data_IF_636207272710
#
_entry.id   IF_636207272710
#
_cell.length_a   1.000
_cell.length_b   1.000
_cell.length_c   1.000
_cell.angle_alpha   90.00
_cell.angle_beta   90.00
_cell.angle_gamma   90.00
#
_symmetry.space_group_name_H-M   'P 1'
#
loop_
_entity.id
_entity.type
_entity.pdbx_description
1 polymer ?
#
# COMPACT_ATOMS: atom_id res chain seq x y z
N UNK A 1 -47.94 -11.85 -11.35
CA UNK A 1 -47.66 -10.51 -11.50
C UNK A 1 -48.81 -10.12 -11.05
N UNK A 2 -48.08 -8.51 -10.10
CA UNK A 2 -48.86 -7.93 -9.62
C UNK A 2 -48.39 -6.66 -10.54
N UNK A 3 -49.85 -5.93 -11.17
CA UNK A 3 -48.96 -4.37 -11.73
C UNK A 3 -49.11 -2.91 -10.69
N UNK A 4 -49.91 -3.39 -9.47
CA UNK A 4 -49.71 -2.13 -8.70
C UNK A 4 -48.52 -2.53 -7.73
N UNK A 5 -48.55 -1.85 -6.79
CA UNK A 5 -47.81 -2.23 -5.04
C UNK A 5 -48.40 -3.39 -4.57
N UNK A 6 -47.57 -3.98 -3.60
CA UNK A 6 -47.81 -5.54 -3.18
C UNK A 6 -46.86 -5.52 -1.76
N UNK A 7 -48.46 -5.20 -0.68
CA UNK A 7 -47.81 -5.75 0.98
C UNK A 7 -48.19 -6.90 1.40
N UNK A 8 -46.94 -7.44 2.34
CA UNK A 8 -47.66 -9.00 2.86
C UNK A 8 -46.80 -9.04 4.23
N UNK A 9 -47.04 -9.16 4.69
CA UNK A 9 -46.34 -10.08 6.28
C UNK A 9 -45.19 -10.62 5.63
N UNK A 10 -45.35 -12.04 5.50
CA UNK A 10 -44.25 -12.89 4.73
C UNK A 10 -45.15 -13.16 3.12
N UNK A 11 -44.28 -13.11 2.25
CA UNK A 11 -43.84 -13.20 1.16
C UNK A 11 -42.96 -13.86 0.18
N UNK A 12 -43.22 -15.57 -0.12
CA UNK A 12 -42.61 -16.38 -0.54
C UNK A 12 -42.95 -16.51 -2.17
N UNK A 13 -41.75 -16.13 -3.43
CA UNK A 13 -42.33 -16.30 -4.61
C UNK A 13 -41.28 -17.36 -5.24
N UNK A 14 -42.42 -18.57 -5.53
CA UNK A 14 -41.85 -20.07 -6.00
C UNK A 14 -41.92 -20.15 -7.42
N UNK A 15 -42.47 -18.82 -7.67
CA UNK A 15 -42.57 -18.90 -9.71
C UNK A 15 -41.98 -17.59 -10.77
N UNK A 16 -41.32 -17.22 -11.27
CA UNK A 16 -41.00 -15.68 -12.14
C UNK A 16 -42.55 -14.99 -11.73
N UNK A 17 -42.13 -14.05 -11.07
CA UNK A 17 -43.03 -13.45 -10.71
C UNK A 17 -42.47 -11.55 -10.78
N UNK A 18 -43.06 -10.84 -11.25
CA UNK A 18 -43.19 -9.27 -11.33
C UNK A 18 -44.20 -8.82 -10.11
N UNK A 19 -43.76 -7.64 -9.56
CA UNK A 19 -44.65 -6.96 -8.76
C UNK A 19 -44.29 -5.46 -9.45
N UNK A 20 -44.56 -4.84 -10.32
CA UNK A 20 -45.22 -3.44 -11.23
C UNK A 20 -44.60 -2.14 -10.45
N UNK A 21 -45.18 -2.02 -9.03
CA UNK A 21 -44.66 -0.84 -7.71
C UNK A 21 -43.99 -1.49 -7.13
N UNK A 22 -43.97 -0.55 -5.95
CA UNK A 22 -43.88 -0.72 -4.22
C UNK A 22 -43.99 -2.56 -3.63
N UNK A 23 -43.33 -2.96 -3.62
CA UNK A 23 -43.11 -4.09 -3.10
C UNK A 23 -42.49 -3.95 -1.32
N UNK A 24 -43.37 -3.88 -0.52
CA UNK A 24 -43.26 -3.90 1.04
C UNK A 24 -43.63 -5.41 1.49
N UNK A 25 -42.47 -6.37 2.59
CA UNK A 25 -42.66 -7.48 2.87
C UNK A 25 -42.28 -7.70 4.32
N UNK A 26 -42.64 -8.07 5.25
CA UNK A 26 -42.03 -8.28 6.53
C UNK A 26 -40.88 -9.07 6.33
N UNK A 27 -41.16 -10.57 5.88
CA UNK A 27 -40.20 -12.02 5.31
C UNK A 27 -40.33 -11.85 3.91
N UNK A 28 -38.88 -11.49 3.05
CA UNK A 28 -38.78 -12.04 1.77
C UNK A 28 -38.17 -13.28 1.26
N UNK A 29 -38.80 -14.47 0.63
CA UNK A 29 -37.93 -15.64 0.65
C UNK A 29 -38.73 -15.78 -1.16
N UNK A 30 -37.06 -15.68 -1.97
CA UNK A 30 -37.45 -16.04 -3.92
C UNK A 30 -36.98 -16.90 -4.00
N UNK A 31 -37.10 -17.94 -4.36
CA UNK A 31 -36.91 -19.30 -4.88
C UNK A 31 -36.52 -19.74 -6.25
N UNK A 32 -36.89 -18.50 -6.65
CA UNK A 32 -37.00 -18.71 -8.40
C UNK A 32 -36.12 -17.02 -9.05
N UNK A 33 -36.79 -16.71 -10.27
CA UNK A 33 -36.44 -14.88 -10.16
C UNK A 33 -37.51 -14.37 -10.04
N UNK A 34 -37.38 -13.08 -9.67
CA UNK A 34 -38.53 -12.06 -8.95
C UNK A 34 -38.01 -10.48 -9.72
N UNK A 35 -38.71 -10.10 -10.16
CA UNK A 35 -38.92 -8.20 -10.42
C UNK A 35 -39.65 -7.62 -9.68
N UNK A 36 -38.69 -6.39 -9.22
CA UNK A 36 -39.74 -5.39 -8.80
C UNK A 36 -39.31 -4.01 -9.37
N UNK A 37 -40.66 -3.42 -10.20
CA UNK A 37 -40.54 -1.78 -11.01
C UNK A 37 -40.55 -0.76 -10.08
N UNK A 38 -40.84 -1.71 -8.66
CA UNK A 38 -40.86 -0.07 -7.41
C UNK A 38 -39.47 -0.16 -6.83
N UNK A 39 -39.73 0.24 -5.82
CA UNK A 39 -38.95 0.41 -4.22
C UNK A 39 -39.33 -1.06 -3.79
N UNK A 40 -38.23 -2.04 -3.15
CA UNK A 40 -37.91 -3.18 -2.15
C UNK A 40 -37.90 -2.76 -1.06
N UNK A 41 -38.81 -3.01 0.29
CA UNK A 41 -38.76 -3.15 1.53
C UNK A 41 -39.18 -4.47 2.39
N UNK A 42 -38.12 -4.65 3.28
CA UNK A 42 -37.71 -6.04 3.86
C UNK A 42 -37.52 -5.69 5.15
N UNK A 43 -38.42 -5.95 5.68
CA UNK A 43 -37.89 -5.62 7.70
C UNK A 43 -37.10 -6.50 8.31
N UNK A 44 -37.68 -8.02 8.12
CA UNK A 44 -36.77 -8.78 9.11
C UNK A 44 -35.92 -9.70 8.22
N UNK A 45 -35.73 -9.57 6.87
CA UNK A 45 -35.45 -10.23 5.86
C UNK A 45 -35.45 -10.34 4.55
N UNK A 46 -34.78 -11.02 3.59
CA UNK A 46 -34.37 -11.51 2.18
C UNK A 46 -33.66 -12.51 2.33
N UNK A 47 -34.48 -13.47 1.66
CA UNK A 47 -33.41 -14.35 0.75
C UNK A 47 -33.66 -14.87 -0.43
N UNK A 48 -32.85 -14.81 -1.39
CA UNK A 48 -33.26 -14.72 -3.31
C UNK A 48 -32.30 -15.56 -3.34
N UNK A 49 -32.55 -16.91 -3.57
CA UNK A 49 -31.94 -18.17 -4.15
C UNK A 49 -31.57 -18.34 -5.17
N UNK A 50 -31.99 -17.83 -6.36
CA UNK A 50 -32.04 -17.29 -7.93
C UNK A 50 -31.79 -16.14 -8.37
N UNK A 51 -32.33 -15.65 -8.29
CA UNK A 51 -32.31 -13.76 -8.80
C UNK A 51 -33.30 -13.03 -8.56
N UNK A 52 -32.64 -11.68 -8.02
CA UNK A 52 -33.67 -10.84 -7.96
C UNK A 52 -33.42 -9.20 -9.04
N UNK A 53 -34.50 -9.01 -9.52
CA UNK A 53 -33.89 -6.93 -10.43
C UNK A 53 -35.05 -6.41 -9.56
N UNK A 54 -34.69 -5.50 -8.99
CA UNK A 54 -35.19 -4.19 -8.40
C UNK A 54 -34.80 -3.06 -9.24
N UNK A 55 -35.54 -2.24 -9.66
CA UNK A 55 -35.52 -1.02 -10.27
C UNK A 55 -36.12 0.50 -9.91
N UNK A 56 -36.11 -0.24 -8.65
CA UNK A 56 -36.62 1.33 -7.57
C UNK A 56 -35.95 1.57 -6.42
N UNK A 57 -35.01 0.63 -6.11
CA UNK A 57 -34.11 0.30 -5.13
C UNK A 57 -34.10 -0.24 -3.87
N UNK A 58 -33.72 -0.82 -2.53
CA UNK A 58 -34.28 -1.89 -2.03
C UNK A 58 -33.24 -1.33 -0.70
N UNK A 59 -34.47 -1.62 0.22
CA UNK A 59 -34.20 -1.68 1.87
C UNK A 59 -34.12 -2.69 2.39
N UNK A 60 -33.34 -3.23 2.80
CA UNK A 60 -33.71 -4.81 3.49
C UNK A 60 -33.34 -4.52 4.61
N UNK A 61 -34.11 -4.76 5.96
CA UNK A 61 -33.27 -4.76 7.65
C UNK A 61 -34.21 -6.32 8.08
N UNK A 62 -32.91 -6.67 9.03
CA UNK A 62 -33.01 -8.44 9.04
C UNK A 62 -31.95 -8.86 8.42
N UNK A 63 -31.22 -8.61 7.52
CA UNK A 63 -30.13 -9.14 6.41
C UNK A 63 -30.58 -9.54 5.19
N UNK A 64 -29.62 -9.51 4.06
CA UNK A 64 -29.80 -9.95 2.99
C UNK A 64 -28.89 -11.22 2.61
N UNK A 65 -29.30 -12.47 2.56
CA UNK A 65 -29.01 -13.55 1.44
C UNK A 65 -29.51 -13.67 0.03
N UNK A 66 -28.25 -13.17 -1.19
CA UNK A 66 -28.68 -13.39 -2.43
C UNK A 66 -28.07 -14.34 -3.35
N UNK A 67 -27.90 -14.94 -4.27
CA UNK A 67 -27.52 -15.53 -5.48
C UNK A 67 -26.92 -14.48 -6.22
N UNK A 68 -27.87 -14.08 -6.90
CA UNK A 68 -27.86 -13.15 -7.69
C UNK A 68 -28.88 -11.98 -7.10
N UNK A 69 -28.31 -10.30 -6.57
CA UNK A 69 -29.01 -9.44 -6.78
C UNK A 69 -28.21 -8.21 -8.11
N UNK A 70 -29.79 -7.64 -8.41
CA UNK A 70 -29.36 -6.37 -9.70
C UNK A 70 -30.39 -5.51 -9.09
N UNK A 71 -30.08 -4.17 -7.77
CA UNK A 71 -30.61 -3.27 -8.07
C UNK A 71 -29.91 -2.05 -9.26
N UNK A 72 -31.30 -1.52 -10.03
CA UNK A 72 -30.79 -0.27 -10.65
C UNK A 72 -31.68 0.51 -10.35
N UNK A 73 -31.17 1.66 -10.77
CA UNK A 73 -32.21 2.88 -10.41
C UNK A 73 -32.70 3.34 -11.81
N UNK A 74 -34.12 3.66 -12.35
CA UNK A 74 -34.48 4.29 -13.05
C UNK A 74 -34.14 5.77 -13.34
N UNK A 75 -33.89 6.46 -13.88
CA UNK A 75 -33.58 7.79 -14.03
C UNK A 75 -34.43 8.80 -13.20
N UNK A 76 -34.29 9.31 -12.29
CA UNK A 76 -35.41 10.08 -11.32
C UNK A 76 -35.56 9.47 -9.91
N UNK A 77 -34.93 8.47 -10.17
CA UNK A 77 -35.30 7.70 -8.57
C UNK A 77 -33.76 7.91 -7.71
N UNK A 78 -33.54 8.27 -6.68
CA UNK A 78 -32.84 8.19 -5.46
C UNK A 78 -32.89 7.11 -4.19
N UNK A 79 -32.60 5.75 -4.94
CA UNK A 79 -32.69 4.69 -4.78
C UNK A 79 -31.46 3.25 -4.78
N UNK A 80 -30.55 3.48 -3.92
CA UNK A 80 -29.59 2.37 -3.71
C UNK A 80 -30.03 1.13 -3.19
N UNK A 81 -28.94 0.21 -3.12
CA UNK A 81 -29.10 -0.76 -2.13
C UNK A 81 -29.15 -0.68 -0.10
N UNK A 82 -29.61 -0.33 0.57
CA UNK A 82 -29.72 -0.16 1.75
C UNK A 82 -29.83 -1.46 2.81
N UNK A 83 -28.62 -2.24 3.02
CA UNK A 83 -28.96 -3.47 3.89
C UNK A 83 -28.68 -3.55 5.17
N UNK A 84 -29.74 -3.99 5.90
CA UNK A 84 -28.61 -3.40 7.50
C UNK A 84 -28.77 -5.18 8.27
N UNK A 85 -28.22 -5.55 9.13
CA UNK A 85 -27.80 -6.93 9.63
C UNK A 85 -27.04 -7.84 8.48
N UNK A 86 -26.34 -7.36 7.75
CA UNK A 86 -25.35 -7.87 6.97
C UNK A 86 -26.19 -8.30 5.31
N UNK A 87 -24.83 -8.19 4.37
CA UNK A 87 -24.94 -8.69 3.17
C UNK A 87 -24.11 -10.05 2.65
N UNK A 88 -24.90 -11.13 2.08
CA UNK A 88 -24.20 -12.15 1.78
C UNK A 88 -24.72 -12.53 0.25
N UNK A 89 -23.72 -12.16 -0.71
CA UNK A 89 -24.28 -12.50 -2.69
C UNK A 89 -23.18 -13.48 -2.65
N UNK A 90 -23.75 -13.81 -3.89
CA UNK A 90 -22.43 -14.52 -4.89
C UNK A 90 -22.11 -13.21 -6.06
N UNK A 91 -23.49 -12.78 -6.74
CA UNK A 91 -23.37 -11.67 -7.58
C UNK A 91 -24.01 -11.01 -7.00
N UNK A 92 -23.92 -9.63 -6.49
CA UNK A 92 -24.15 -7.96 -6.61
C UNK A 92 -23.87 -7.11 -7.87
N UNK A 93 -25.14 -6.64 -8.40
CA UNK A 93 -25.25 -5.49 -9.18
C UNK A 93 -25.62 -4.36 -8.92
N UNK A 94 -25.06 -3.22 -8.48
CA UNK A 94 -26.04 -2.50 -8.16
C UNK A 94 -25.66 -0.87 -8.81
N UNK A 95 -26.64 -0.21 -9.28
CA UNK A 95 -26.14 0.96 -10.80
C UNK A 95 -25.82 2.61 -10.16
N UNK A 96 -26.01 2.32 -8.39
CA UNK A 96 -25.71 3.52 -7.63
C UNK A 96 -25.27 3.06 -6.22
N UNK A 97 -25.13 3.50 -5.56
CA UNK A 97 -24.69 3.13 -3.99
C UNK A 97 -25.63 2.06 -3.63
N UNK A 98 -24.05 0.81 -2.43
CA UNK A 98 -25.11 0.26 -1.89
C UNK A 98 -24.18 0.44 -0.54
N UNK A 99 -25.26 0.25 0.63
CA UNK A 99 -24.65 0.52 1.41
C UNK A 99 -25.07 -0.39 2.29
N UNK A 100 -24.11 -1.10 3.63
CA UNK A 100 -24.32 -1.90 3.63
C UNK A 100 -23.54 -1.86 5.91
N UNK A 101 -25.04 -1.85 6.51
CA UNK A 101 -24.46 -1.64 8.06
C UNK A 101 -24.61 -3.23 8.34
N UNK A 102 -23.29 -4.19 8.71
CA UNK A 102 -23.29 -5.38 9.34
C UNK A 102 -22.11 -5.84 8.25
N UNK A 103 -22.40 -7.03 8.24
CA UNK A 103 -20.80 -7.99 6.92
C UNK A 103 -21.46 -8.01 5.78
N UNK A 104 -20.56 -7.79 5.13
CA UNK A 104 -20.42 -7.93 3.71
C UNK A 104 -19.76 -9.17 3.27
N UNK A 105 -20.27 -9.59 2.49
CA UNK A 105 -19.40 -11.34 2.43
C UNK A 105 -20.24 -11.56 0.52
N UNK A 106 -18.97 -11.60 -0.10
CA UNK A 106 -18.97 -11.65 -1.29
C UNK A 106 -18.55 -13.09 -1.83
N UNK A 107 -19.13 -14.05 -2.82
CA UNK A 107 -18.55 -15.72 -2.85
C UNK A 107 -17.65 -14.92 -4.19
N UNK A 108 -17.96 -14.58 -4.57
CA UNK A 108 -16.67 -13.49 -5.96
C UNK A 108 -15.35 -13.09 -5.50
N UNK A 109 -15.08 -12.00 -6.45
CA UNK A 109 -14.40 -10.89 -6.29
C UNK A 109 -15.21 -9.59 -6.05
N UNK A 110 -14.53 -8.41 -5.35
CA UNK A 110 -15.07 -7.52 -5.13
C UNK A 110 -14.69 -6.54 -6.34
N UNK A 111 -15.43 -5.32 -7.07
CA UNK A 111 -14.65 -4.45 -7.89
C UNK A 111 -15.10 -2.97 -7.52
N UNK A 112 -14.56 -2.24 -7.39
CA UNK A 112 -14.54 -1.07 -6.59
C UNK A 112 -14.29 -0.35 -7.98
N UNK A 113 -15.28 0.58 -8.73
CA UNK A 113 -14.80 1.87 -9.85
C UNK A 113 -14.50 2.91 -9.30
N UNK A 114 -14.84 3.45 -8.07
CA UNK A 114 -14.25 4.35 -7.32
C UNK A 114 -13.67 4.44 -6.06
N UNK A 115 -13.53 5.29 -5.02
CA UNK A 115 -12.80 5.15 -3.87
C UNK A 115 -13.40 4.28 -3.17
N UNK A 116 -12.69 3.40 -1.79
CA UNK A 116 -12.96 2.43 -0.76
C UNK A 116 -12.74 3.26 0.14
N UNK A 117 -13.23 3.40 1.60
CA UNK A 117 -12.71 3.76 2.94
C UNK A 117 -13.39 2.55 3.68
N UNK A 118 -12.07 2.28 4.23
CA UNK A 118 -12.05 1.58 5.34
C UNK A 118 -12.22 2.44 7.11
N UNK A 119 -13.11 3.01 7.47
CA UNK A 119 -13.35 4.02 8.80
C UNK A 119 -12.58 3.17 9.92
N UNK A 120 -12.49 2.33 10.30
CA UNK A 120 -12.46 1.43 11.30
C UNK A 120 -12.13 -0.47 10.93
N UNK A 121 -11.34 -0.73 11.57
CA UNK A 121 -11.24 -2.33 11.33
C UNK A 121 -10.21 -2.42 10.38
N UNK A 122 -9.41 -3.78 10.30
CA UNK A 122 -8.38 -4.22 9.47
C UNK A 122 -8.90 -4.86 8.46
N UNK A 123 -7.62 -4.43 7.13
CA UNK A 123 -7.57 -5.40 6.37
C UNK A 123 -6.73 -6.59 5.60
N UNK A 124 -7.33 -7.56 6.04
CA UNK A 124 -6.38 -8.73 6.19
C UNK A 124 -6.42 -9.60 4.52
N UNK A 125 -5.52 -9.46 4.00
CA UNK A 125 -4.98 -10.17 2.75
C UNK A 125 -4.54 -11.66 3.16
N UNK A 126 -5.73 -12.61 2.74
CA UNK A 126 -5.14 -13.62 3.10
C UNK A 126 -4.86 -14.77 1.68
N UNK A 127 -4.67 -14.27 0.77
CA UNK A 127 -4.29 -14.92 -0.65
C UNK A 127 -3.20 -15.41 -0.70
N UNK A 128 -2.44 -16.41 -0.46
CA UNK A 128 -0.76 -17.03 -0.70
C UNK A 128 -0.52 -16.63 -1.73
N UNK A 129 -1.26 -15.75 -3.35
CA UNK A 129 -0.22 -15.66 -4.22
C UNK A 129 1.15 -14.89 -4.26
N UNK A 130 2.21 -15.48 -4.57
CA UNK A 130 3.29 -14.32 -4.13
C UNK A 130 3.34 -13.80 -5.51
N UNK A 131 3.84 -12.61 -4.76
CA UNK A 131 3.72 -11.32 -5.77
C UNK A 131 5.51 -11.53 -6.14
N UNK A 132 5.81 -11.73 -7.65
CA UNK A 132 7.10 -11.13 -8.08
C UNK A 132 6.78 -10.59 -9.32
N UNK A 133 5.83 -9.71 -9.31
CA UNK A 133 6.52 -8.34 -10.16
C UNK A 133 5.12 -7.22 -9.76
N UNK A 134 5.51 -6.26 -10.08
CA UNK A 134 3.99 -4.88 -10.15
C UNK A 134 3.00 -5.09 -10.49
N UNK A 135 2.62 -6.33 -10.65
CA UNK A 135 1.46 -6.68 -11.91
C UNK A 135 0.86 -8.09 -10.99
N UNK A 136 1.51 -8.57 -10.31
CA UNK A 136 1.00 -10.06 -9.93
C UNK A 136 1.33 -10.02 -8.52
N UNK A 137 0.25 -10.71 -7.84
CA UNK A 137 0.32 -11.04 -6.17
C UNK A 137 -0.93 -11.21 -5.34
N UNK A 138 -0.87 -11.41 -4.31
CA UNK A 138 -1.95 -11.32 -3.24
C UNK A 138 -2.53 -10.11 -3.04
N UNK A 139 -1.58 -9.13 -3.24
CA UNK A 139 -1.65 -7.69 -3.30
C UNK A 139 -1.00 -6.27 -4.48
N UNK A 140 -1.93 -5.70 -5.50
CA UNK A 140 -1.18 -5.20 -6.33
C UNK A 140 -1.62 -3.72 -6.46
N UNK A 141 -0.46 -3.26 -6.29
CA UNK A 141 -0.71 -1.64 -6.05
C UNK A 141 0.40 -0.85 -7.35
N UNK A 142 -0.80 -0.12 -8.26
CA UNK A 142 -0.28 0.67 -8.86
C UNK A 142 0.14 2.04 -8.57
N UNK A 143 -0.15 3.05 -7.86
CA UNK A 143 0.19 4.41 -7.37
C UNK A 143 0.87 4.72 -6.36
N UNK A 144 1.40 3.59 -5.61
CA UNK A 144 2.44 3.49 -4.62
C UNK A 144 1.36 3.32 -3.22
N UNK A 145 1.97 3.23 -1.84
CA UNK A 145 1.15 3.00 -1.09
C UNK A 145 2.02 4.11 0.04
N UNK A 146 0.73 4.90 0.57
CA UNK A 146 0.92 5.88 1.82
C UNK A 146 0.67 5.27 3.20
N UNK A 147 2.04 5.55 4.06
CA UNK A 147 1.91 4.77 5.48
C UNK A 147 2.10 5.67 6.72
N UNK A 148 1.10 6.12 7.41
CA UNK A 148 1.46 6.66 8.23
C UNK A 148 1.85 5.98 9.45
N UNK A 149 2.32 4.75 9.46
CA UNK A 149 3.40 4.41 10.76
C UNK A 149 4.19 3.78 10.20
N UNK A 150 4.90 2.45 10.75
CA UNK A 150 5.36 1.48 9.94
C UNK A 150 5.27 0.36 8.56
N UNK A 151 5.62 0.25 8.15
CA UNK A 151 5.56 -0.67 7.52
C UNK A 151 6.69 -2.13 7.85
N UNK A 152 6.06 -3.61 8.51
CA UNK A 152 6.79 -4.54 8.61
C UNK A 152 6.99 -5.76 8.04
N UNK A 153 8.09 -6.05 7.00
CA UNK A 153 7.72 -6.62 6.07
C UNK A 153 9.25 -8.17 6.06
N UNK A 154 8.54 -9.41 5.78
CA UNK A 154 10.23 -10.26 5.98
C UNK A 154 11.43 -9.73 5.57
N UNK A 155 10.80 -9.17 4.03
CA UNK A 155 12.16 -8.69 3.27
C UNK A 155 11.52 -7.92 1.96
N UNK A 156 12.35 -7.37 1.74
CA UNK A 156 12.20 -6.28 0.49
C UNK A 156 12.96 -6.60 -0.71
N UNK A 157 12.70 -6.92 -1.82
CA UNK A 157 13.40 -6.97 -3.15
C UNK A 157 12.90 -5.65 -4.34
N UNK A 158 14.12 -5.29 -4.65
CA UNK A 158 13.96 -4.08 -5.38
C UNK A 158 14.77 -4.22 -6.61
N UNK A 159 13.65 -4.49 -7.83
CA UNK A 159 13.96 -4.64 -9.11
C UNK A 159 14.81 -3.95 -9.78
N UNK A 160 16.27 -4.74 -10.21
CA UNK A 160 17.56 -3.97 -10.14
C UNK A 160 18.26 -4.81 -11.92
N UNK A 161 17.31 -5.05 -12.88
CA UNK A 161 18.01 -5.88 -13.90
C UNK A 161 18.28 -5.35 -15.04
N UNK A 162 19.53 -5.31 -15.29
CA UNK A 162 20.01 -4.89 -16.25
C UNK A 162 18.96 -4.41 -17.73
N UNK A 163 18.53 -5.11 -17.88
CA UNK A 163 17.43 -4.94 -19.01
C UNK A 163 16.47 -3.71 -19.15
N UNK A 164 16.35 -3.24 -17.82
CA UNK A 164 15.69 -2.03 -17.40
C UNK A 164 16.23 -0.68 -16.49
N UNK A 165 17.48 -1.13 -17.51
CA UNK A 165 18.47 0.63 -17.13
C UNK A 165 19.09 0.87 -18.06
N UNK A 166 19.55 1.65 -18.40
CA UNK A 166 20.29 2.24 -19.76
C UNK A 166 21.32 3.57 -19.17
N UNK A 167 21.75 4.06 -19.93
CA UNK A 167 23.09 4.99 -19.58
C UNK A 167 23.66 4.73 -18.09
N UNK A 168 23.88 3.50 -17.93
CA UNK A 168 25.17 2.62 -17.03
C UNK A 168 26.23 3.65 -16.90
N UNK A 169 26.78 3.82 -15.87
CA UNK A 169 27.92 4.92 -15.54
C UNK A 169 28.35 3.95 -14.25
N UNK A 170 29.52 4.38 -13.89
CA UNK A 170 30.41 4.07 -12.61
C UNK A 170 30.46 4.97 -11.91
N UNK A 171 30.30 4.63 -10.73
CA UNK A 171 30.53 5.63 -9.42
C UNK A 171 32.09 5.61 -9.51
N UNK A 172 32.53 6.73 -9.79
CA UNK A 172 34.18 6.88 -9.44
C UNK A 172 34.40 7.38 -8.28
N UNK A 173 33.57 8.15 -7.82
CA UNK A 173 33.95 8.72 -6.22
C UNK A 173 32.78 8.75 -5.21
N UNK A 174 33.05 8.07 -3.69
CA UNK A 174 31.69 8.69 -3.00
C UNK A 174 32.38 8.78 -1.37
N UNK A 175 33.72 8.30 -1.36
CA UNK A 175 34.20 8.79 -0.24
C UNK A 175 33.85 10.40 0.36
N UNK A 176 34.68 11.59 -0.68
CA UNK A 176 34.24 12.76 -0.22
C UNK A 176 32.77 13.01 0.00
N UNK A 177 32.04 12.51 -1.06
CA UNK A 177 30.69 12.88 -1.15
C UNK A 177 29.98 12.47 0.75
N UNK A 178 30.47 10.84 0.90
CA UNK A 178 29.90 10.23 2.34
C UNK A 178 30.67 11.14 3.71
N UNK A 179 31.71 11.50 3.66
CA UNK A 179 32.38 12.20 4.71
C UNK A 179 31.56 14.11 4.83
N UNK A 180 31.04 14.55 3.80
CA UNK A 180 30.47 15.76 3.64
C UNK A 180 28.77 15.33 4.47
N UNK A 181 28.26 14.43 4.59
CA UNK A 181 26.84 13.75 5.25
C UNK A 181 27.15 14.00 6.86
N UNK A 182 26.07 14.32 7.21
CA UNK A 182 26.09 14.61 8.93
C UNK A 182 25.53 13.80 9.60
N UNK A 183 25.42 12.58 10.12
CA UNK A 183 24.60 11.71 10.78
C UNK A 183 24.22 12.45 12.27
N UNK A 184 23.00 12.83 12.38
CA UNK A 184 22.72 13.16 13.39
C UNK A 184 21.90 12.70 14.48
N UNK A 185 20.99 12.61 15.71
CA UNK A 185 20.04 12.25 16.07
C UNK A 185 18.88 12.98 16.28
N UNK A 186 17.72 12.79 16.84
CA UNK A 186 16.42 13.26 16.41
C UNK A 186 15.64 13.15 16.84
N UNK A 187 14.31 13.95 17.32
CA UNK A 187 13.23 13.69 18.41
C UNK A 187 11.86 14.82 17.19
N UNK A 188 11.20 13.90 16.88
CA UNK A 188 10.23 14.46 15.77
C UNK A 188 9.43 15.38 17.01
N UNK A 189 8.60 16.28 16.20
CA UNK A 189 7.46 17.78 17.00
C UNK A 189 6.47 17.34 16.86
N UNK A 190 6.44 15.87 17.80
CA UNK A 190 5.23 15.71 17.85
C UNK A 190 3.98 16.61 17.86
N UNK A 191 3.94 17.74 18.91
CA UNK A 191 3.41 18.69 19.94
C UNK A 191 2.98 19.79 18.52
N UNK A 192 4.39 20.20 17.50
CA UNK A 192 4.20 21.05 16.48
C UNK A 192 2.80 20.83 15.53
N UNK A 193 2.87 19.77 15.39
CA UNK A 193 2.41 18.43 14.13
C UNK A 193 1.64 17.45 14.13
N UNK A 194 0.38 17.87 15.56
CA UNK A 194 -0.01 16.67 15.68
C UNK A 194 -0.76 16.08 14.57
N UNK A 195 -1.48 16.39 13.60
CA UNK A 195 -1.74 15.62 12.39
C UNK A 195 -1.01 14.88 12.20
N UNK A 196 -0.05 14.62 12.00
CA UNK A 196 1.40 13.89 10.85
C UNK A 196 1.50 12.48 11.48
N UNK A 197 0.62 12.37 13.12
CA UNK A 197 0.68 10.94 13.75
C UNK A 197 2.83 10.56 13.95
N UNK A 198 3.33 11.35 14.30
CA UNK A 198 4.91 11.00 14.27
C UNK A 198 5.05 10.46 15.77
N UNK A 199 5.90 9.21 15.41
CA UNK A 199 6.54 9.02 16.26
C UNK A 199 7.48 8.70 17.59
N UNK A 200 7.12 8.61 18.68
CA UNK A 200 8.14 8.95 20.06
C UNK A 200 9.40 8.39 19.98
N UNK A 201 10.72 9.48 20.32
CA UNK A 201 11.81 8.27 20.51
C UNK A 201 12.49 9.75 20.24
N UNK A 202 13.90 8.92 20.27
CA UNK A 202 15.04 9.25 19.55
C UNK A 202 15.45 8.52 18.37
N UNK A 203 15.99 8.98 17.62
CA UNK A 203 15.97 8.54 15.99
C UNK A 203 17.35 9.27 15.32
N UNK A 204 18.07 8.15 15.24
CA UNK A 204 19.70 8.33 13.97
C UNK A 204 18.79 8.28 12.69
N UNK A 205 19.70 9.65 12.14
CA UNK A 205 19.01 9.57 10.55
C UNK A 205 20.12 11.06 9.86
N UNK A 206 19.71 11.37 8.94
CA UNK A 206 20.01 12.66 8.67
C UNK A 206 18.94 13.43 8.59
N UNK A 207 18.95 15.07 7.82
CA UNK A 207 18.32 15.62 7.68
C UNK A 207 18.25 15.77 6.35
N UNK A 208 17.06 15.92 5.59
CA UNK A 208 16.65 16.09 4.39
C UNK A 208 17.52 17.10 3.29
N UNK A 209 17.45 18.19 4.16
CA UNK A 209 18.09 19.61 3.36
C UNK A 209 19.46 19.73 3.31
N UNK A 210 20.33 18.98 4.26
CA UNK A 210 21.64 18.79 4.35
C UNK A 210 22.29 17.92 3.15
N UNK A 211 21.44 16.28 2.95
CA UNK A 211 21.57 15.36 2.11
C UNK A 211 21.28 16.20 0.71
N UNK A 212 20.72 16.72 0.40
CA UNK A 212 20.53 17.77 -0.86
C UNK A 212 21.54 18.05 -1.19
N UNK A 213 22.15 18.93 -0.54
CA UNK A 213 23.22 19.78 -1.00
C UNK A 213 24.39 18.83 -1.55
N UNK A 214 24.25 17.67 -1.18
CA UNK A 214 25.39 16.31 -1.17
C UNK A 214 24.80 15.65 -2.65
N UNK A 215 23.54 14.54 -2.28
CA UNK A 215 22.95 13.64 -2.60
C UNK A 215 21.19 14.41 -3.33
N UNK A 216 21.37 15.19 -4.08
CA UNK A 216 19.80 15.78 -4.24
C UNK A 216 19.00 14.58 -4.62
N UNK A 217 19.35 13.65 -6.11
CA UNK A 217 18.83 12.82 -6.13
C UNK A 217 18.17 11.49 -5.47
N UNK A 218 18.14 11.41 -3.91
CA UNK A 218 18.16 10.71 -2.89
C UNK A 218 17.30 11.61 -2.09
N UNK A 219 17.00 12.59 -1.90
CA UNK A 219 15.43 13.64 -1.89
C UNK A 219 14.51 13.50 -2.24
N UNK A 220 13.31 13.53 -2.25
CA UNK A 220 12.01 13.42 -2.47
C UNK A 220 11.12 14.55 -1.24
N UNK A 221 10.53 15.47 -2.66
CA UNK A 221 9.65 16.23 -2.03
C UNK A 221 8.38 15.80 -2.30
N UNK A 222 7.34 16.29 -1.33
CA UNK A 222 6.47 16.29 -1.26
C UNK A 222 5.06 17.55 -2.30
N UNK A 223 4.23 17.22 -2.38
CA UNK A 223 3.31 18.86 -2.99
C UNK A 223 3.41 19.95 -1.63
N UNK A 224 3.43 19.17 -0.50
CA UNK A 224 3.61 20.15 0.81
C UNK A 224 4.41 20.57 1.08
N UNK A 225 5.98 20.58 0.29
CA UNK A 225 7.14 20.81 0.42
C UNK A 225 8.05 19.50 1.30
N UNK A 226 7.49 18.85 2.14
CA UNK A 226 8.40 17.97 2.81
C UNK A 226 9.11 17.18 2.17
N UNK A 227 9.99 17.07 2.53
CA UNK A 227 11.33 16.26 1.99
C UNK A 227 11.74 15.03 2.78
N UNK A 228 12.05 13.80 2.21
CA UNK A 228 11.73 12.30 2.52
C UNK A 228 13.05 11.80 1.61
N UNK A 229 13.88 11.12 2.43
CA UNK A 229 14.69 10.22 1.83
C UNK A 229 15.00 8.63 1.39
N UNK A 230 15.35 8.87 -0.10
CA UNK A 230 15.44 7.16 -0.29
C UNK A 230 17.26 6.53 0.77
N UNK A 231 16.95 5.99 1.29
CA UNK A 231 18.09 5.35 2.25
C UNK A 231 18.86 4.44 1.53
N UNK A 232 17.97 3.69 1.20
CA UNK A 232 18.87 2.45 0.09
C UNK A 232 19.68 2.71 -0.59
N UNK A 233 19.52 4.51 -1.64
CA UNK A 233 20.20 4.97 -2.44
C UNK A 233 21.69 5.10 -2.09
N UNK A 234 21.81 5.19 -0.64
CA UNK A 234 22.86 5.47 0.06
C UNK A 234 24.03 4.33 -0.05
N UNK A 235 23.41 3.04 -0.35
CA UNK A 235 23.97 1.79 -0.30
C UNK A 235 25.18 1.64 -1.03
N UNK A 236 25.13 2.11 -2.35
CA UNK A 236 26.05 1.92 -3.61
C UNK A 236 27.33 3.04 -3.29
N UNK A 237 27.04 4.57 -2.59
CA UNK A 237 28.33 5.16 -2.24
C UNK A 237 28.79 5.03 -1.30
N UNK A 238 28.44 4.11 -0.04
CA UNK A 238 28.82 3.67 1.01
C UNK A 238 29.92 2.37 0.13
N UNK A 239 29.42 1.69 -0.41
CA UNK A 239 29.93 0.64 -0.78
C UNK A 239 31.27 1.40 -1.91
N UNK A 240 31.27 2.16 -2.59
CA UNK A 240 32.43 2.84 -3.68
C UNK A 240 33.32 3.68 -2.43
N UNK A 241 33.11 4.16 -1.28
CA UNK A 241 33.50 4.95 -0.42
C UNK A 241 34.30 3.90 0.13
N UNK A 242 34.05 3.14 0.34
CA UNK A 242 34.81 1.59 1.27
C UNK A 242 36.01 1.12 0.70
N UNK A 243 35.42 1.14 -1.06
CA UNK A 243 36.42 0.89 -2.13
C UNK A 243 37.81 1.72 -1.85
N UNK A 244 37.52 3.25 -2.37
CA UNK A 244 38.43 4.20 -2.12
C UNK A 244 39.39 4.07 -0.91
N UNK A 245 38.49 3.99 0.29
CA UNK A 245 39.50 3.33 1.53
C UNK A 245 40.14 2.83 1.42
N UNK A 246 39.97 1.04 0.85
CA UNK A 246 41.01 -0.05 0.84
C UNK A 246 41.93 0.59 -0.70
N UNK A 247 41.65 1.70 -1.39
CA UNK A 247 42.64 1.83 -1.95
C UNK A 247 44.02 2.85 -1.41
N UNK A 248 43.56 3.79 -1.06
CA UNK A 248 43.81 5.07 -0.11
C UNK A 248 44.96 4.42 1.00
N UNK A 249 44.68 3.08 1.91
CA UNK A 249 45.14 2.28 2.87
C UNK A 249 46.41 1.14 1.72
N UNK A 250 45.97 0.97 0.91
CA UNK A 250 46.93 0.23 -0.12
C UNK A 250 48.15 0.77 -0.31
N UNK A 251 47.91 2.23 -1.29
CA UNK A 251 48.85 2.91 -1.19
C UNK A 251 49.55 3.40 -0.12
N UNK A 252 49.32 3.83 0.77
CA UNK A 252 49.35 4.10 2.78
C UNK A 252 50.55 2.89 2.82
N UNK A 253 50.56 2.01 3.01
CA UNK A 253 51.23 0.70 3.17
C UNK A 253 52.26 0.33 2.21
N UNK A 254 52.03 0.43 1.11
CA UNK A 254 53.12 0.85 -0.11
C UNK A 254 54.52 1.88 0.67
N UNK A 255 53.75 3.13 0.84
CA UNK A 255 54.89 3.97 1.37
C UNK A 255 55.82 4.06 2.61
N UNK A 256 54.55 3.11 3.50
CA UNK A 256 55.35 2.75 4.79
C UNK A 256 56.06 1.79 4.72
N UNK A 257 56.02 0.95 3.82
CA UNK A 257 57.11 -0.46 3.35
C UNK A 257 58.66 0.65 2.59
N UNK A 258 58.12 1.26 2.20
CA UNK A 258 59.12 1.86 1.25
C UNK A 258 60.65 3.00 2.17
N UNK A 259 59.60 3.66 2.77
CA UNK A 259 60.11 4.42 3.95
C UNK A 259 60.80 3.73 4.96
N UNK A 260 60.34 2.61 5.46
CA UNK A 260 60.70 1.80 6.49
C UNK A 260 62.10 1.08 6.10
N UNK A 261 62.42 0.61 4.76
CA UNK A 261 63.43 0.34 4.29
C UNK A 261 64.04 1.12 3.70
N UNK A 262 64.52 2.24 3.77
CA UNK A 262 65.02 3.94 3.30
C UNK A 262 65.72 4.06 5.17
N UNK A 263 65.07 3.92 5.77
CA UNK A 263 65.53 4.45 7.13
C UNK A 263 66.42 3.27 7.87
N UNK A 264 66.10 1.90 7.45
CA UNK A 264 67.06 0.65 7.82
C UNK A 264 68.56 0.78 6.73
N UNK A 265 68.36 1.16 5.26
CA UNK A 265 69.57 1.61 4.79
C UNK A 265 70.26 2.63 5.18
N UNK A 266 69.48 3.97 5.73
CA UNK A 266 70.73 5.27 6.47
C UNK A 266 70.90 4.53 7.85
N UNK A 267 70.18 3.70 8.66
CA UNK A 267 71.07 3.31 9.77
C UNK A 267 72.29 2.58 9.63
N UNK A 268 72.26 1.54 8.73
CA UNK A 268 72.96 0.64 8.18
C UNK A 268 74.88 1.49 7.72
N UNK A 269 74.35 2.57 7.10
CA UNK A 269 75.28 3.90 6.92
C UNK A 269 75.68 4.05 7.77
N UNK A 270 74.83 5.04 8.84
CA UNK A 270 75.54 5.70 10.04
C UNK A 270 76.62 5.23 10.81
N UNK A 271 75.98 3.46 10.98
CA UNK A 271 76.83 2.30 11.77
C UNK A 271 78.13 2.06 11.41
N UNK A 272 78.16 2.31 9.61
CA UNK A 272 79.70 2.35 8.74
C UNK A 272 80.08 3.18 9.02
N UNK A 273 79.78 4.10 9.51
CA UNK A 273 80.58 5.59 9.33
C UNK A 273 81.03 5.85 10.86
N UNK A 274 80.29 5.26 11.37
CA UNK A 274 80.80 5.66 13.07
C UNK A 274 81.74 4.14 13.49
N UNK A 275 81.70 3.11 12.78
CA UNK A 275 82.67 2.03 13.08
C UNK A 275 84.31 2.04 12.58
N UNK A 276 84.26 3.25 11.63
CA UNK A 276 85.39 3.58 11.03
C UNK A 276 86.43 4.42 11.61
N UNK A 277 85.97 4.74 13.23
CA UNK A 277 86.60 5.62 13.74
C UNK A 277 87.35 4.93 15.25
N UNK A 278 87.73 3.78 15.00
CA UNK A 278 88.70 3.32 16.10
C UNK A 278 89.66 2.91 15.78
#
# INVERSE_FOLDING_TARGET
KVTGGLTADTLTVTTTAGVGGLLTANSLSVTTTATVGGLLTASAGASIATGATITGGATITGGLIADTLTVSTTAGVTGGLGVTGGLTTDTLIVSSTAGVTGAFTAGGGVTIAGGATISTGDVLISSTTASTSSTTGALVVNGGVGIAGNSTALSHINTSDRRLKTAIQDLDTSLETIRRLRPVTYKWRRDEFPSRNLPTGVYPGFLADEVQETLPELVHEDSDGWKSLNYVGLVPHLVRAMQEVQEELAASKVLHLAMQQEIAALQDQVRRLGGTSS
#
